data_IF_887559645626
#
_entry.id   IF_887559645626
#
_cell.length_a   1.000
_cell.length_b   1.000
_cell.length_c   1.000
_cell.angle_alpha   90.00
_cell.angle_beta   90.00
_cell.angle_gamma   90.00
#
_symmetry.space_group_name_H-M   'P 1'
#
loop_
_entity.id
_entity.type
_entity.pdbx_description
1 polymer ?
#
# COMPACT_ATOMS: atom_id res chain seq x y z
N UNK A 1 10.59 -20.10 -0.94
CA UNK A 1 11.55 -19.17 -1.03
C UNK A 1 12.63 -19.68 -1.29
N UNK A 2 12.86 -19.22 -2.54
CA UNK A 2 14.33 -19.88 -3.30
C UNK A 2 15.52 -19.35 -3.11
N UNK A 3 16.31 -19.50 -2.02
CA UNK A 3 17.27 -18.97 -1.88
C UNK A 3 18.62 -19.83 -1.82
N UNK A 4 19.56 -19.77 -3.05
CA UNK A 4 20.44 -20.55 -3.63
C UNK A 4 21.41 -21.38 -2.54
N UNK A 5 20.92 -22.42 -2.04
CA UNK A 5 22.05 -22.86 -0.72
C UNK A 5 22.45 -23.99 -1.51
N UNK A 6 24.02 -23.81 -1.05
CA UNK A 6 24.75 -24.62 -1.64
C UNK A 6 24.45 -26.30 -1.35
N UNK A 7 24.36 -26.95 -1.96
CA UNK A 7 24.01 -28.35 -1.75
C UNK A 7 22.73 -28.81 -1.42
N UNK A 8 21.85 -27.68 -1.54
CA UNK A 8 20.23 -27.97 -1.04
C UNK A 8 20.26 -28.32 -0.12
N UNK A 9 21.12 -27.79 1.21
CA UNK A 9 20.87 -28.80 2.70
C UNK A 9 20.84 -26.96 3.66
N UNK A 10 19.70 -26.86 4.13
CA UNK A 10 19.57 -25.58 4.65
C UNK A 10 21.27 -25.48 5.41
N UNK A 11 21.49 -24.18 5.78
CA UNK A 11 22.59 -23.36 6.60
C UNK A 11 22.24 -24.20 8.17
N UNK A 12 23.39 -24.41 8.71
CA UNK A 12 23.31 -24.77 10.43
C UNK A 12 22.51 -23.58 11.24
N UNK A 13 23.24 -22.23 10.55
CA UNK A 13 22.80 -21.20 11.52
C UNK A 13 22.49 -20.40 10.18
N UNK A 14 21.26 -19.98 9.96
CA UNK A 14 20.10 -19.10 9.05
C UNK A 14 20.52 -17.88 8.88
N UNK A 15 21.46 -17.61 9.81
CA UNK A 15 21.91 -15.68 10.03
C UNK A 15 23.13 -15.15 9.92
N UNK A 16 23.80 -16.40 10.13
CA UNK A 16 25.29 -16.22 10.37
C UNK A 16 25.75 -15.20 9.53
N UNK A 17 26.51 -13.92 10.14
CA UNK A 17 26.82 -12.78 9.44
C UNK A 17 26.42 -12.04 8.43
N UNK A 18 25.21 -12.07 8.33
CA UNK A 18 23.98 -11.51 7.91
C UNK A 18 23.46 -10.48 8.65
N UNK A 19 23.31 -9.05 7.97
CA UNK A 19 23.27 -7.68 8.60
C UNK A 19 21.91 -7.61 8.02
N UNK A 20 20.61 -7.76 8.92
CA UNK A 20 19.48 -7.83 8.88
C UNK A 20 18.78 -6.55 9.20
N UNK A 21 18.33 -5.54 8.38
CA UNK A 21 17.69 -4.55 8.92
C UNK A 21 16.11 -4.28 8.73
N UNK A 22 15.75 -4.14 10.11
CA UNK A 22 14.30 -4.52 9.87
C UNK A 22 13.65 -2.79 10.11
N UNK A 23 12.79 -2.62 9.75
CA UNK A 23 12.09 -1.35 8.81
C UNK A 23 10.70 -1.79 9.94
N UNK A 24 9.87 -1.15 11.00
CA UNK A 24 8.50 -1.29 11.44
C UNK A 24 8.21 -0.31 11.03
N UNK A 25 6.98 -0.59 10.25
CA UNK A 25 6.11 0.06 9.83
C UNK A 25 4.95 1.06 10.86
N UNK A 26 4.11 2.11 10.49
CA UNK A 26 3.25 2.49 11.48
C UNK A 26 2.04 2.16 11.49
N UNK A 27 1.16 2.14 12.29
CA UNK A 27 -0.68 1.01 12.04
C UNK A 27 -1.15 2.25 10.72
N UNK A 28 -1.74 1.66 10.12
CA UNK A 28 -2.36 2.82 9.15
C UNK A 28 -4.05 2.33 9.54
N UNK A 29 -5.16 3.65 9.74
CA UNK A 29 -6.23 3.46 9.92
C UNK A 29 -7.17 3.81 8.79
N UNK A 30 -8.04 3.99 8.21
CA UNK A 30 -9.21 4.41 7.20
C UNK A 30 -10.26 4.85 8.15
N UNK A 31 -10.75 6.31 8.26
CA UNK A 31 -12.10 6.19 7.88
C UNK A 31 -12.57 6.62 7.01
N UNK A 32 -13.65 5.00 6.61
CA UNK A 32 -14.15 4.63 5.51
C UNK A 32 -15.55 5.79 5.30
N UNK A 33 -16.00 5.86 6.41
CA UNK A 33 -17.61 6.99 6.51
C UNK A 33 -16.53 8.77 5.97
N UNK A 34 -15.63 9.19 6.28
CA UNK A 34 -15.16 10.11 6.05
C UNK A 34 -14.97 10.15 4.59
N UNK A 35 -13.91 9.21 4.08
CA UNK A 35 -13.34 9.21 3.04
C UNK A 35 -14.26 9.06 1.70
N UNK A 36 -15.60 8.63 2.35
CA UNK A 36 -16.56 8.16 1.65
C UNK A 36 -17.16 9.71 0.81
N UNK A 37 -17.56 10.50 2.27
CA UNK A 37 -18.27 11.52 1.71
C UNK A 37 -16.83 12.14 0.64
N UNK A 38 -16.06 12.40 1.25
CA UNK A 38 -15.13 13.24 0.51
C UNK A 38 -15.02 12.78 -1.40
N UNK A 39 -15.19 11.38 -1.08
CA UNK A 39 -15.29 10.90 -2.51
C UNK A 39 -16.66 11.26 -3.53
N UNK A 40 -17.10 11.27 -2.63
CA UNK A 40 -18.85 11.32 -2.92
C UNK A 40 -18.89 13.00 -3.77
N UNK A 41 -18.31 13.85 -2.78
CA UNK A 41 -17.73 15.36 -3.19
C UNK A 41 -17.08 15.34 -4.50
N UNK A 42 -16.04 14.80 -4.55
CA UNK A 42 -15.33 15.03 -5.44
C UNK A 42 -15.54 14.54 -6.92
N UNK A 43 -16.74 13.34 -6.78
CA UNK A 43 -17.15 12.48 -8.04
C UNK A 43 -18.33 13.30 -8.60
N UNK A 44 -19.20 14.48 -8.36
CA UNK A 44 -20.10 15.21 -8.73
C UNK A 44 -19.51 16.36 -10.09
N UNK A 45 -18.52 16.72 -9.70
CA UNK A 45 -17.52 17.29 -10.57
C UNK A 45 -17.40 16.39 -11.93
N UNK A 46 -16.87 14.61 -11.95
CA UNK A 46 -16.95 14.27 -12.85
C UNK A 46 -17.46 13.09 -13.42
N UNK A 47 -18.13 13.48 -15.04
CA UNK A 47 -19.21 12.65 -15.67
C UNK A 47 -18.79 11.53 -16.52
N UNK A 48 -18.03 10.62 -15.62
CA UNK A 48 -17.40 9.32 -17.01
C UNK A 48 -18.02 8.17 -16.16
N UNK A 49 -19.14 8.10 -16.73
CA UNK A 49 -19.61 6.22 -16.53
C UNK A 49 -18.79 5.38 -17.39
N UNK A 50 -18.10 4.56 -16.90
CA UNK A 50 -16.99 3.34 -17.43
C UNK A 50 -17.62 2.17 -17.10
N UNK A 51 -18.71 1.52 -17.62
CA UNK A 51 -19.00 0.40 -17.93
C UNK A 51 -18.32 -0.57 -17.24
N UNK A 52 -17.29 -0.74 -16.62
CA UNK A 52 -15.94 -1.79 -16.28
C UNK A 52 -16.13 -1.85 -15.02
N UNK A 53 -16.73 -0.48 -13.90
CA UNK A 53 -16.68 -1.02 -12.71
C UNK A 53 -17.57 -1.93 -12.02
N UNK A 54 -17.30 -2.60 -10.80
CA UNK A 54 -18.57 -3.36 -10.37
C UNK A 54 -19.40 -2.51 -9.68
N UNK A 55 -20.93 -2.80 -10.32
CA UNK A 55 -21.89 -1.93 -10.02
C UNK A 55 -22.25 -2.62 -8.80
N UNK A 56 -22.48 -1.55 -7.61
CA UNK A 56 -23.28 -1.76 -6.43
C UNK A 56 -24.77 -2.23 -6.27
N UNK A 57 -24.22 -3.88 -6.06
CA UNK A 57 -25.20 -4.16 -5.21
C UNK A 57 -26.36 -3.42 -4.19
N UNK A 58 -25.50 -2.89 -3.38
CA UNK A 58 -25.28 -3.17 -2.09
C UNK A 58 -25.35 -1.25 -1.60
N UNK A 59 -24.92 -0.15 -2.05
CA UNK A 59 -23.99 0.56 -0.98
C UNK A 59 -24.42 1.88 -2.12
N UNK A 60 -25.14 2.27 -2.69
CA UNK A 60 -25.75 3.72 -3.56
C UNK A 60 -24.62 4.74 -3.88
N UNK A 61 -23.25 4.46 -4.12
CA UNK A 61 -22.31 5.36 -3.91
C UNK A 61 -21.95 5.27 -6.12
N UNK A 62 -22.03 6.21 -6.57
CA UNK A 62 -21.52 6.52 -8.13
C UNK A 62 -20.32 5.86 -8.39
N UNK A 63 -20.49 5.45 -9.38
CA UNK A 63 -18.82 5.31 -10.37
C UNK A 63 -17.52 5.66 -9.59
N UNK A 64 -17.70 7.10 -9.90
CA UNK A 64 -16.85 8.10 -10.06
C UNK A 64 -16.25 8.05 -8.41
N UNK A 65 -16.90 7.87 -7.60
CA UNK A 65 -16.86 8.38 -5.93
C UNK A 65 -15.98 7.32 -6.02
N UNK A 66 -16.50 5.56 -6.50
CA UNK A 66 -15.62 5.04 -6.07
C UNK A 66 -14.71 4.45 -6.52
N UNK A 67 -14.21 5.07 -8.09
CA UNK A 67 -13.41 5.22 -8.32
C UNK A 67 -11.85 6.27 -7.53
N UNK A 68 -12.88 7.22 -7.11
CA UNK A 68 -12.05 8.27 -6.58
C UNK A 68 -11.68 7.58 -5.13
N UNK A 69 -12.52 7.03 -4.19
CA UNK A 69 -12.73 6.24 -2.90
C UNK A 69 -11.13 5.87 -3.32
N UNK A 70 -11.30 4.65 -3.97
CA UNK A 70 -9.96 3.54 -4.26
C UNK A 70 -8.84 4.37 -4.38
N UNK A 71 -8.61 4.96 -5.50
CA UNK A 71 -7.73 6.22 -5.80
C UNK A 71 -6.89 6.64 -5.03
N UNK A 72 -7.67 7.31 -3.74
CA UNK A 72 -7.39 8.08 -2.41
C UNK A 72 -6.52 7.14 -1.64
N UNK A 73 -7.57 6.24 -1.19
CA UNK A 73 -6.72 5.09 -0.76
C UNK A 73 -5.33 4.45 -1.09
N UNK A 74 -5.42 3.74 -2.19
CA UNK A 74 -4.27 3.47 -2.89
C UNK A 74 -2.89 4.57 -2.86
N UNK A 75 -3.40 6.27 -3.09
CA UNK A 75 -2.19 6.89 -3.47
C UNK A 75 -1.75 7.31 -1.78
N UNK A 76 -2.97 7.06 -0.64
CA UNK A 76 -2.30 7.16 0.87
C UNK A 76 -1.44 5.93 1.26
N UNK A 77 -1.87 4.66 0.72
CA UNK A 77 -1.11 3.10 0.96
C UNK A 77 0.25 3.26 0.32
N UNK A 78 0.30 4.07 -0.88
CA UNK A 78 1.70 4.22 -1.99
C UNK A 78 2.84 5.11 -1.01
N UNK A 79 1.89 6.03 -0.86
CA UNK A 79 2.62 6.91 0.43
C UNK A 79 3.69 6.60 1.46
N UNK A 80 2.37 6.25 2.21
CA UNK A 80 3.12 5.45 3.52
C UNK A 80 4.15 4.19 3.05
N UNK A 81 4.15 3.54 2.03
CA UNK A 81 5.24 2.50 1.97
C UNK A 81 6.36 3.61 1.07
N UNK A 82 5.92 4.30 0.62
CA UNK A 82 7.09 5.18 -0.04
C UNK A 82 8.35 5.85 1.03
N UNK A 83 7.71 6.37 2.17
CA UNK A 83 8.10 6.67 2.93
C UNK A 83 8.99 5.91 3.40
N UNK A 84 8.23 4.75 4.06
CA UNK A 84 8.51 3.88 4.95
C UNK A 84 10.43 3.43 4.09
N UNK A 85 10.50 3.16 2.96
CA UNK A 85 11.45 2.84 1.59
C UNK A 85 12.54 3.39 1.95
N UNK A 86 12.16 5.06 2.00
CA UNK A 86 13.00 6.47 2.13
C UNK A 86 13.75 6.18 3.16
N UNK A 87 13.15 5.78 4.70
CA UNK A 87 13.60 5.42 5.96
C UNK A 87 14.59 4.81 5.87
N UNK A 88 14.32 3.25 5.37
CA UNK A 88 15.21 2.00 5.24
C UNK A 88 16.25 2.77 4.06
N UNK A 89 16.47 3.48 3.39
CA UNK A 89 17.68 3.82 2.70
C UNK A 89 18.45 4.75 3.22
N UNK A 90 18.07 5.52 4.12
CA UNK A 90 18.59 6.61 4.81
C UNK A 90 19.70 6.44 6.08
N UNK A 91 18.93 4.62 6.65
CA UNK A 91 19.76 3.92 7.55
C UNK A 91 20.84 3.51 6.66
N UNK A 92 20.90 3.34 5.23
CA UNK A 92 22.15 2.43 4.63
C UNK A 92 23.18 3.45 4.11
N UNK A 93 22.90 4.73 4.64
CA UNK A 93 23.78 5.87 4.14
C UNK A 93 24.51 6.44 5.25
N UNK A 94 24.32 5.83 6.52
CA UNK A 94 24.40 6.55 7.74
C UNK A 94 25.91 5.82 8.36
N UNK A 95 26.35 4.79 7.51
CA UNK A 95 27.40 3.85 8.28
C UNK A 95 28.10 3.80 6.71
N UNK A 96 28.46 5.00 6.30
CA UNK A 96 30.27 4.95 5.30
C UNK A 96 30.80 6.58 5.81
#
# INVERSE_FOLDING_TARGET
>A
MPENYAFGRRPPVPLWNQEIKIVVGEPMEFNLPELREMALSQSRDSSFSSGQWPRNILGGLDEAAQKCLYMTISDQIRTTLENLRNFSKSYAKVEQ
#
